data_IF_738679468749
#
_entry.id   IF_738679468749
#
_cell.length_a   1.000
_cell.length_b   1.000
_cell.length_c   1.000
_cell.angle_alpha   90.00
_cell.angle_beta   90.00
_cell.angle_gamma   90.00
#
_symmetry.space_group_name_H-M   'P 1'
#
loop_
_entity.id
_entity.type
_entity.pdbx_description
1 polymer ?
#
# COMPACT_ATOMS: atom_id res chain seq x y z
N UNK A 1 -18.33 -20.41 -1.40
CA UNK A 1 -17.36 -19.56 -2.41
C UNK A 1 -15.82 -19.44 -2.01
N UNK A 2 -15.18 -19.99 -2.75
CA UNK A 2 -13.33 -20.37 -2.69
C UNK A 2 -13.08 -18.96 -2.70
N UNK A 3 -12.31 -18.09 -1.87
CA UNK A 3 -11.51 -16.93 -1.84
C UNK A 3 -11.06 -16.98 -2.81
N UNK A 4 -11.22 -15.66 -4.34
CA UNK A 4 -10.04 -16.32 -5.15
C UNK A 4 -8.80 -15.53 -4.77
N UNK A 5 -7.61 -16.24 -4.87
CA UNK A 5 -5.96 -15.87 -4.22
C UNK A 5 -5.89 -14.61 -5.55
N UNK A 6 -5.65 -13.37 -5.24
CA UNK A 6 -5.16 -12.57 -6.28
C UNK A 6 -4.31 -12.70 -7.35
N UNK A 7 -4.78 -12.41 -8.50
CA UNK A 7 -4.13 -12.51 -9.51
C UNK A 7 -3.48 -11.55 -10.05
N UNK A 8 -1.91 -11.50 -10.48
CA UNK A 8 -1.01 -10.29 -11.22
C UNK A 8 -1.35 -10.44 -13.09
N UNK A 9 -1.90 -9.01 -13.45
CA UNK A 9 -2.09 -9.00 -14.87
C UNK A 9 -0.45 -8.69 -15.43
N UNK A 10 0.62 -8.65 -15.03
CA UNK A 10 1.75 -8.15 -15.85
C UNK A 10 2.99 -8.91 -14.41
N UNK A 11 4.09 -9.28 -15.11
CA UNK A 11 5.18 -9.65 -14.15
C UNK A 11 5.66 -9.33 -12.97
N UNK A 12 5.07 -10.15 -12.09
CA UNK A 12 5.63 -10.10 -10.84
C UNK A 12 4.18 -8.76 -10.06
N UNK A 13 3.55 -7.78 -10.46
CA UNK A 13 3.03 -7.12 -9.89
C UNK A 13 1.39 -6.70 -9.52
N UNK A 14 1.33 -7.24 -8.55
CA UNK A 14 -0.27 -7.39 -7.90
C UNK A 14 -0.47 -5.86 -7.67
N UNK A 15 -1.82 -5.43 -8.32
CA UNK A 15 -2.44 -4.15 -8.45
C UNK A 15 -3.88 -4.47 -7.08
N UNK A 16 -3.62 -3.59 -6.10
CA UNK A 16 -4.14 -4.15 -5.28
C UNK A 16 -5.23 -2.32 -4.89
N UNK A 17 -6.63 -2.51 -4.67
CA UNK A 17 -8.02 -1.84 -4.62
C UNK A 17 -8.22 -1.89 -3.08
N UNK A 18 -8.31 -1.26 -2.12
CA UNK A 18 -8.71 -0.66 -0.79
C UNK A 18 -9.54 0.24 -0.85
N UNK A 19 -10.92 -0.07 -0.22
CA UNK A 19 -11.98 1.02 0.18
C UNK A 19 -11.52 1.45 1.89
N UNK A 20 -11.03 3.29 1.85
CA UNK A 20 -10.57 3.76 2.69
C UNK A 20 -11.61 4.71 3.33
N UNK A 21 -11.70 5.48 4.14
CA UNK A 21 -12.27 6.62 4.03
C UNK A 21 -11.63 8.21 3.62
N UNK A 22 -12.02 9.19 3.33
CA UNK A 22 -11.74 10.44 2.60
C UNK A 22 -10.24 10.98 3.47
N UNK A 23 -10.61 10.90 5.00
CA UNK A 23 -10.34 11.81 6.14
C UNK A 23 -8.77 10.83 6.27
N UNK A 24 -8.95 9.24 5.97
CA UNK A 24 -7.53 8.75 6.30
C UNK A 24 -7.19 8.92 4.91
N UNK A 25 -7.43 8.93 4.11
CA UNK A 25 -6.68 9.22 2.85
C UNK A 25 -5.78 10.18 3.08
N UNK A 26 -6.61 11.11 3.37
CA UNK A 26 -5.54 12.63 3.44
C UNK A 26 -4.64 12.41 4.27
N UNK A 27 -5.12 11.83 5.73
CA UNK A 27 -3.70 12.06 6.77
C UNK A 27 -2.37 10.60 5.95
N UNK A 28 -2.89 9.97 5.37
CA UNK A 28 -2.02 9.04 5.08
C UNK A 28 -0.92 10.11 3.40
N UNK A 29 -1.56 10.91 2.93
CA UNK A 29 -1.13 11.56 1.87
C UNK A 29 -0.03 12.88 2.45
N UNK A 30 -0.76 13.04 3.50
CA UNK A 30 0.23 14.21 4.48
C UNK A 30 1.45 13.48 5.17
N UNK A 31 0.99 12.41 5.72
CA UNK A 31 2.36 11.61 6.87
C UNK A 31 3.80 11.36 5.63
N UNK A 32 2.95 10.77 4.14
CA UNK A 32 4.05 10.51 3.43
C UNK A 32 4.82 11.62 2.81
N UNK A 33 4.38 12.73 2.56
CA UNK A 33 4.68 14.09 2.15
C UNK A 33 5.41 14.59 2.97
N UNK A 34 5.26 14.45 4.41
CA UNK A 34 6.41 14.92 5.49
C UNK A 34 7.39 13.56 5.35
N UNK A 35 7.30 12.76 4.72
CA UNK A 35 8.75 12.33 4.36
C UNK A 35 9.41 11.66 3.23
N UNK A 36 9.30 12.87 2.70
CA UNK A 36 9.93 13.67 1.56
C UNK A 36 9.44 12.18 0.19
N UNK A 37 7.89 11.81 0.33
CA UNK A 37 7.53 11.24 -0.90
C UNK A 37 6.90 12.03 -2.08
N UNK A 38 7.70 11.80 -3.23
CA UNK A 38 7.28 12.78 -4.45
C UNK A 38 5.53 12.53 -4.74
N UNK A 39 5.06 13.57 -4.76
CA UNK A 39 3.19 13.71 -5.41
C UNK A 39 3.22 12.22 -6.41
N UNK A 40 4.07 12.28 -7.44
CA UNK A 40 3.35 11.05 -8.11
C UNK A 40 3.93 8.96 -7.63
N UNK A 41 3.22 8.91 -7.49
CA UNK A 41 3.78 7.35 -7.05
C UNK A 41 3.57 7.27 -5.11
N UNK A 42 3.64 8.34 -4.72
CA UNK A 42 3.53 8.67 -3.03
C UNK A 42 2.47 7.57 -2.71
N UNK A 43 1.64 7.54 -2.74
CA UNK A 43 0.39 6.43 -2.22
C UNK A 43 0.81 5.03 -2.41
N UNK A 44 1.31 4.85 -3.24
CA UNK A 44 1.72 3.37 -3.94
C UNK A 44 3.35 2.77 -3.21
N UNK A 45 4.59 3.69 -3.04
CA UNK A 45 5.82 3.72 -2.57
C UNK A 45 4.88 3.77 -0.92
N UNK A 46 4.58 4.64 -0.03
CA UNK A 46 3.66 4.93 1.28
C UNK A 46 3.12 3.09 1.65
N UNK A 47 1.84 2.93 1.00
CA UNK A 47 1.81 1.47 1.11
C UNK A 47 2.67 0.67 0.72
N UNK A 48 3.52 0.14 -0.04
CA UNK A 48 4.54 -0.65 0.09
C UNK A 48 5.38 -0.47 1.23
N UNK A 49 5.64 0.81 1.90
CA UNK A 49 6.86 0.47 2.88
C UNK A 49 6.22 0.54 3.93
N UNK A 50 4.71 1.01 4.35
CA UNK A 50 3.82 0.30 5.27
C UNK A 50 3.65 -1.20 5.86
N UNK A 51 3.09 -1.70 4.16
CA UNK A 51 3.20 -3.45 4.32
C UNK A 51 4.38 -4.08 4.62
N UNK A 52 5.42 -3.35 4.07
CA UNK A 52 6.64 -4.56 4.24
C UNK A 52 7.14 -3.97 5.55
N UNK A 53 6.78 -2.79 6.12
CA UNK A 53 6.93 -2.87 8.09
C UNK A 53 6.16 -3.59 8.79
N UNK A 54 4.88 -3.63 8.45
CA UNK A 54 4.03 -4.74 9.56
C UNK A 54 4.63 -5.99 9.59
N UNK A 55 4.59 -6.84 7.69
CA UNK A 55 5.22 -8.03 7.78
C UNK A 55 6.32 -8.66 8.03
N UNK A 56 7.72 -7.51 8.54
CA UNK A 56 8.33 -7.41 8.70
C UNK A 56 8.53 -7.48 10.62
N UNK A 57 7.60 -6.81 10.67
CA UNK A 57 7.15 -6.79 12.77
C UNK A 57 6.53 -8.25 12.99
N UNK A 58 5.95 -8.77 12.08
CA UNK A 58 4.73 -10.00 12.46
C UNK A 58 5.55 -11.12 12.07
N UNK A 59 6.45 -11.21 11.23
CA UNK A 59 7.52 -12.51 11.12
C UNK A 59 7.18 -13.32 10.05
N UNK A 60 6.65 -12.87 8.70
CA UNK A 60 5.94 -13.50 7.46
C UNK A 60 7.02 -12.52 6.28
N UNK A 61 7.86 -13.18 6.41
CA UNK A 61 9.25 -12.96 5.66
C UNK A 61 9.28 -14.25 4.87
#
# INVERSE_FOLDING_TARGET
MTPRRCSSSRDGKLLLSCWITPELRMRLDQLWAAKGLRPHGRTQKGMEDMIAAYLAAHGEA
#
